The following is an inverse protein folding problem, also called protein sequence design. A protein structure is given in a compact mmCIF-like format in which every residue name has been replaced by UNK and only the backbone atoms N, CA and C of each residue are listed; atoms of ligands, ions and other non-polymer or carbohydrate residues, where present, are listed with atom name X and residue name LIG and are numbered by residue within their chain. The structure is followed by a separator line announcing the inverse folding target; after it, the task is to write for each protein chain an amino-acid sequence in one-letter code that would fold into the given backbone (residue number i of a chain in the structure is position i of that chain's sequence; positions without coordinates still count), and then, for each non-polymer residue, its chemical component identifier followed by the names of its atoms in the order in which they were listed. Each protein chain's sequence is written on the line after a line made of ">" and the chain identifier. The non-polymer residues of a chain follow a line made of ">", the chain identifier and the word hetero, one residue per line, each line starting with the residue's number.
data_IF_023512271455
#
_entry.id   IF_023512271455
#
_cell.length_a   1.000
_cell.length_b   1.000
_cell.length_c   1.000
_cell.angle_alpha   90.00
_cell.angle_beta   90.00
_cell.angle_gamma   90.00
#
_symmetry.space_group_name_H-M   'P 1'
#
loop_
_entity.id
_entity.type
_entity.pdbx_description
1 polymer ?
#
# COMPACT_ATOMS: atom_id res chain seq x y z
N UNK A 1 8.59 -32.43 -13.11
CA UNK A 1 7.94 -32.03 -14.62
C UNK A 1 7.87 -30.64 -13.93
N UNK A 2 8.14 -29.36 -14.19
CA UNK A 2 8.32 -28.09 -13.89
C UNK A 2 7.42 -27.51 -15.11
N UNK A 3 6.28 -27.21 -14.71
CA UNK A 3 5.40 -26.82 -15.80
C UNK A 3 5.97 -25.05 -15.88
N UNK A 4 6.65 -25.04 -17.16
CA UNK A 4 6.88 -23.16 -17.39
C UNK A 4 5.56 -22.70 -18.57
N UNK A 5 4.82 -21.85 -17.65
CA UNK A 5 3.98 -21.00 -18.37
C UNK A 5 3.97 -20.49 -19.62
N UNK A 6 3.32 -20.14 -20.71
CA UNK A 6 3.57 -20.08 -22.09
C UNK A 6 4.06 -18.14 -21.90
N UNK A 7 5.19 -17.95 -22.24
CA UNK A 7 4.96 -16.44 -22.16
C UNK A 7 4.78 -15.75 -23.49
N UNK A 8 3.73 -15.08 -23.08
CA UNK A 8 3.41 -13.99 -24.40
C UNK A 8 3.86 -12.42 -23.91
N UNK A 9 4.85 -12.30 -25.15
CA UNK A 9 5.17 -10.82 -25.20
C UNK A 9 4.47 -10.02 -25.90
N UNK A 10 3.70 -9.54 -25.15
CA UNK A 10 3.69 -7.83 -25.45
C UNK A 10 3.86 -6.53 -25.08
N UNK A 11 5.07 -6.56 -25.78
CA UNK A 11 6.21 -5.81 -25.59
C UNK A 11 5.47 -4.28 -26.19
N UNK A 12 4.76 -4.14 -27.31
CA UNK A 12 4.37 -2.72 -27.76
C UNK A 12 3.39 -1.50 -27.25
N UNK A 13 2.35 -1.74 -25.86
CA UNK A 13 1.42 -1.16 -25.43
C UNK A 13 2.23 -1.23 -23.37
N UNK A 14 2.89 -1.62 -23.23
CA UNK A 14 3.80 -1.62 -22.21
C UNK A 14 4.81 -0.30 -22.03
N UNK A 15 5.27 0.26 -23.09
CA UNK A 15 6.56 1.01 -23.10
C UNK A 15 5.51 2.59 -22.60
N UNK A 16 4.71 2.88 -23.55
CA UNK A 16 3.80 4.25 -23.05
C UNK A 16 3.77 4.83 -21.70
N UNK A 17 3.05 3.51 -21.17
CA UNK A 17 2.33 3.33 -19.94
C UNK A 17 3.17 3.06 -19.05
N UNK A 18 4.51 2.44 -18.91
CA UNK A 18 5.77 2.73 -18.04
C UNK A 18 6.22 3.94 -18.10
N UNK A 19 6.36 4.88 -19.20
CA UNK A 19 6.67 5.99 -18.51
C UNK A 19 6.24 7.09 -18.14
N UNK A 20 4.90 6.96 -18.51
CA UNK A 20 3.51 8.02 -17.79
C UNK A 20 3.81 7.54 -16.11
N UNK A 21 3.89 6.60 -15.79
CA UNK A 21 4.11 5.95 -14.39
C UNK A 21 5.26 6.47 -14.05
N UNK A 22 6.48 6.37 -14.78
CA UNK A 22 7.57 6.58 -14.29
C UNK A 22 7.45 8.08 -13.56
N UNK A 23 7.28 8.95 -14.40
CA UNK A 23 7.05 10.13 -14.00
C UNK A 23 6.20 10.84 -12.89
N UNK A 24 4.62 10.73 -12.90
CA UNK A 24 3.92 10.40 -11.70
C UNK A 24 4.58 9.92 -10.51
N UNK A 25 5.59 8.68 -10.46
CA UNK A 25 7.06 8.45 -9.36
C UNK A 25 7.60 9.04 -9.05
N UNK A 26 8.24 9.55 -10.27
CA UNK A 26 9.06 10.73 -10.04
C UNK A 26 8.70 11.98 -8.63
N UNK A 27 7.40 12.84 -9.58
CA UNK A 27 6.84 13.71 -9.31
C UNK A 27 6.16 13.22 -7.58
N UNK A 28 5.85 12.26 -7.35
CA UNK A 28 5.11 11.39 -6.71
C UNK A 28 6.47 11.78 -5.27
N UNK A 29 7.89 11.58 -5.23
CA UNK A 29 8.53 11.33 -4.36
C UNK A 29 8.24 13.04 -3.53
N UNK A 30 7.99 13.14 -2.39
CA UNK A 30 8.02 14.58 -1.20
C UNK A 30 9.28 14.68 -1.31
N UNK A 31 10.32 13.86 -0.50
CA UNK A 31 11.62 14.11 0.12
C UNK A 31 12.38 12.96 -0.57
N UNK A 32 13.86 13.32 -0.47
CA UNK A 32 14.79 12.20 -0.65
C UNK A 32 15.95 12.90 0.34
N UNK A 33 16.07 11.66 1.15
CA UNK A 33 17.19 11.71 2.59
C UNK A 33 17.92 10.57 1.84
N UNK A 34 19.26 10.70 2.91
CA UNK A 34 20.29 9.66 2.32
C UNK A 34 19.85 8.47 2.55
N UNK A 35 19.00 7.83 3.17
CA UNK A 35 18.73 6.66 3.35
C UNK A 35 16.89 6.07 3.32
N UNK A 36 16.45 7.00 2.49
CA UNK A 36 15.03 6.97 2.88
C UNK A 36 14.53 7.75 1.91
N UNK A 37 13.32 7.26 1.07
CA UNK A 37 12.05 8.07 0.20
C UNK A 37 11.09 8.27 1.10
N UNK A 38 10.11 9.30 1.44
CA UNK A 38 8.91 9.50 1.36
C UNK A 38 8.07 9.94 0.32
N UNK A 39 6.93 8.74 -0.29
CA UNK A 39 6.57 9.20 -1.36
C UNK A 39 4.96 9.17 -1.05
N UNK A 40 4.77 10.15 -2.15
CA UNK A 40 2.87 10.44 -2.31
C UNK A 40 2.42 9.54 -3.28
N UNK A 41 1.90 8.02 -2.61
CA UNK A 41 2.00 7.05 -3.60
C UNK A 41 0.45 7.67 -4.35
N UNK A 42 0.21 7.30 -5.87
CA UNK A 42 -0.46 7.81 -6.51
C UNK A 42 -1.61 6.75 -6.34
N UNK A 43 -2.57 7.42 -6.24
CA UNK A 43 -4.46 6.35 -6.60
C UNK A 43 -3.93 5.45 -7.60
N UNK A 44 -4.45 3.86 -7.65
CA UNK A 44 -4.42 3.17 -8.88
C UNK A 44 -3.15 2.53 -8.75
N UNK A 45 -1.71 2.84 -8.57
CA UNK A 45 -0.84 1.96 -8.50
C UNK A 45 -0.56 1.14 -7.69
N UNK A 46 -0.27 0.06 -7.63
CA UNK A 46 0.65 -1.08 -6.54
C UNK A 46 1.60 -0.74 -5.65
N UNK A 47 1.65 -1.43 -5.28
CA UNK A 47 3.01 -0.82 -4.11
C UNK A 47 4.36 -1.86 -4.77
N UNK A 48 3.81 -2.68 -5.46
CA UNK A 48 4.64 -3.88 -5.93
C UNK A 48 3.94 -4.86 -6.90
N UNK A 49 4.71 -4.86 -7.62
CA UNK A 49 4.05 -5.99 -9.43
C UNK A 49 3.86 -7.28 -8.47
N UNK A 50 2.99 -8.29 -9.18
CA UNK A 50 2.38 -9.46 -9.13
C UNK A 50 1.55 -10.17 -9.80
N UNK A 51 0.84 -10.66 -9.56
CA UNK A 51 -0.18 -11.63 -10.31
C UNK A 51 -1.26 -10.01 -11.07
N UNK A 52 -1.04 -10.26 -12.66
CA UNK A 52 -1.34 -9.43 -13.29
C UNK A 52 -1.07 -7.90 -13.19
N UNK A 53 0.19 -7.39 -12.57
CA UNK A 53 0.32 -6.55 -12.47
C UNK A 53 2.12 -6.42 -12.72
N UNK A 54 2.30 -5.93 -14.19
CA UNK A 54 3.64 -5.70 -14.45
C UNK A 54 5.02 -5.05 -13.73
N UNK A 55 4.39 -3.94 -13.26
CA UNK A 55 5.16 -2.67 -12.41
C UNK A 55 4.24 -2.04 -11.31
N UNK A 56 4.65 -2.26 -10.26
CA UNK A 56 4.39 -1.48 -8.65
C UNK A 56 5.48 -0.29 -9.17
N UNK A 57 5.02 0.53 -7.47
CA UNK A 57 6.09 1.82 -7.26
C UNK A 57 7.19 1.52 -7.02
N UNK A 58 7.60 0.05 -6.50
CA UNK A 58 8.64 0.27 -5.98
C UNK A 58 9.43 -0.48 -7.31
N UNK A 59 9.72 -1.26 -8.02
CA UNK A 59 9.95 -1.44 -9.23
C UNK A 59 10.27 -0.56 -9.71
N UNK A 60 9.31 0.99 -10.41
CA UNK A 60 9.69 1.90 -10.95
C UNK A 60 10.76 2.57 -9.91
N UNK A 61 10.80 2.77 -9.24
CA UNK A 61 11.94 3.58 -7.95
C UNK A 61 12.64 3.16 -8.14
N UNK A 62 12.96 1.61 -8.35
CA UNK A 62 14.50 0.86 -8.50
C UNK A 62 15.20 1.34 -9.95
N UNK A 63 14.38 1.59 -10.84
CA UNK A 63 14.52 2.17 -12.62
C UNK A 63 15.04 3.54 -12.56
N UNK A 64 14.34 4.27 -11.49
CA UNK A 64 14.79 6.19 -11.39
C UNK A 64 16.13 6.25 -11.61
N UNK A 65 16.92 5.77 -10.58
CA UNK A 65 18.52 5.94 -10.12
C UNK A 65 19.40 4.86 -9.83
N UNK A 66 20.32 4.84 -9.99
CA UNK A 66 21.27 3.44 -9.97
C UNK A 66 21.41 3.48 -8.50
N UNK A 67 21.11 4.67 -7.98
CA UNK A 67 21.27 4.63 -6.25
C UNK A 67 19.78 3.67 -5.66
N UNK A 68 19.15 3.67 -6.27
CA UNK A 68 17.64 3.06 -5.60
C UNK A 68 17.41 1.50 -6.10
N UNK A 69 17.91 1.10 -6.89
CA UNK A 69 18.57 -0.48 -7.20
C UNK A 69 18.12 -1.04 -6.03
N UNK A 70 18.43 -1.18 -4.90
CA UNK A 70 18.19 -1.74 -3.97
C UNK A 70 17.16 -1.47 -2.58
N UNK A 71 16.32 -0.31 -3.35
CA UNK A 71 15.30 0.06 -2.82
C UNK A 71 14.24 -0.88 -2.10
N UNK A 72 13.55 -0.70 -0.94
CA UNK A 72 12.70 -1.59 -0.42
C UNK A 72 11.26 -1.01 0.66
N UNK A 73 10.30 -1.22 0.04
CA UNK A 73 8.96 -1.03 0.80
C UNK A 73 9.28 -1.23 2.50
N UNK A 74 8.95 -0.08 3.15
CA UNK A 74 8.96 -0.10 4.63
C UNK A 74 7.85 -0.69 5.16
N UNK A 75 6.65 -0.20 3.75
CA UNK A 75 5.67 -0.58 4.51
C UNK A 75 4.37 -0.59 3.19
N UNK A 76 3.06 -0.90 3.01
CA UNK A 76 2.29 -0.98 2.12
C UNK A 76 0.86 -0.24 2.13
N UNK A 77 0.50 0.44 1.22
CA UNK A 77 -1.26 0.55 1.13
C UNK A 77 -1.46 -0.02 -0.05
N UNK A 78 -3.01 0.19 -0.01
CA UNK A 78 -3.31 -0.78 -1.05
C UNK A 78 -3.75 0.28 -2.48
N UNK A 79 -3.77 -0.60 -3.71
CA UNK A 79 -3.67 0.04 -4.94
C UNK A 79 -4.18 1.40 -5.58
N UNK A 80 -5.48 1.21 -5.00
CA UNK A 80 -6.85 2.38 -4.44
C UNK A 80 -6.46 3.11 -4.03
N UNK A 81 -5.38 2.38 -2.87
CA UNK A 81 -5.07 3.67 -1.36
C UNK A 81 -4.19 4.99 -2.03
N UNK A 82 -4.01 6.14 -1.75
CA UNK A 82 -3.35 7.44 -1.86
C UNK A 82 -2.37 7.52 -0.73
N UNK A 83 -1.32 8.46 -0.68
CA UNK A 83 -0.80 8.51 0.31
C UNK A 83 0.87 8.07 0.58
N UNK A 84 0.87 8.88 2.08
CA UNK A 84 2.29 8.35 2.47
C UNK A 84 3.00 7.12 2.54
N UNK A 85 4.31 6.99 1.39
CA UNK A 85 4.43 5.47 2.09
C UNK A 85 6.52 5.56 1.75
N UNK A 86 7.05 5.32 2.95
CA UNK A 86 8.16 5.08 3.08
C UNK A 86 8.80 4.07 2.39
N UNK A 87 9.92 4.65 1.59
CA UNK A 87 11.02 3.25 0.72
C UNK A 87 12.54 3.52 1.84
N UNK A 88 12.68 2.47 2.20
CA UNK A 88 14.14 2.61 3.00
C UNK A 88 15.58 1.88 1.37
N UNK A 89 16.14 2.98 1.62
CA UNK A 89 17.22 2.61 0.66
C UNK A 89 18.56 1.84 1.22
N UNK A 90 18.61 1.67 2.11
CA UNK A 90 19.15 0.57 2.89
C UNK A 90 18.64 -0.51 3.83
N UNK A 91 19.47 -1.49 3.80
CA UNK A 91 18.95 -2.74 4.96
C UNK A 91 18.89 -2.22 6.09
N UNK A 92 19.64 -1.28 6.67
CA UNK A 92 19.70 -1.05 8.14
C UNK A 92 18.49 -0.20 8.57
N UNK A 93 17.86 0.62 7.79
CA UNK A 93 16.79 1.45 7.97
C UNK A 93 15.44 0.92 8.00
N UNK A 94 15.94 -0.40 6.66
CA UNK A 94 14.77 -0.70 6.85
C UNK A 94 13.99 -1.63 8.13
N UNK A 95 15.21 -2.49 8.88
CA UNK A 95 15.26 -3.01 9.96
C UNK A 95 15.05 -2.03 10.88
N UNK A 96 14.93 -0.91 11.18
CA UNK A 96 14.70 0.32 12.07
C UNK A 96 13.53 0.57 12.14
N UNK A 97 13.18 0.56 10.86
CA UNK A 97 11.50 1.40 10.53
C UNK A 97 10.65 -0.38 10.79
N UNK A 98 11.06 -1.09 10.63
CA UNK A 98 10.26 -2.43 10.80
C UNK A 98 10.37 -2.80 12.71
N UNK A 99 11.50 -2.38 13.11
CA UNK A 99 11.36 -2.07 14.75
C UNK A 99 10.18 -1.40 14.97
N UNK A 100 9.89 -0.35 14.92
CA UNK A 100 9.09 0.88 15.50
C UNK A 100 7.63 0.48 14.94
N UNK A 101 7.75 0.15 13.55
CA UNK A 101 6.42 -0.90 13.61
C UNK A 101 5.68 -1.90 14.40
N UNK A 102 6.60 -2.60 14.50
CA UNK A 102 6.13 -3.71 15.28
C UNK A 102 6.31 -3.65 16.59
N UNK A 103 6.77 -2.49 17.57
CA UNK A 103 6.54 -1.66 18.93
C UNK A 103 5.41 -0.82 18.50
N UNK A 104 4.68 -0.64 17.87
CA UNK A 104 3.45 0.29 17.37
C UNK A 104 3.97 1.78 17.93
N UNK A 105 4.95 2.10 17.53
CA UNK A 105 5.65 3.63 17.26
C UNK A 105 5.27 4.26 16.31
N UNK A 106 4.30 3.84 15.33
CA UNK A 106 4.03 4.57 13.94
C UNK A 106 2.52 4.59 14.38
N UNK A 107 2.17 5.80 13.86
CA UNK A 107 0.67 6.30 13.50
C UNK A 107 0.90 5.98 12.19
N UNK A 108 -0.74 5.43 12.27
CA UNK A 108 -1.22 5.56 10.70
C UNK A 108 -2.51 5.63 10.21
N UNK A 109 -2.29 7.13 10.02
CA UNK A 109 -3.77 8.21 9.52
C UNK A 109 -3.87 8.38 8.43
N UNK A 110 -5.14 7.67 8.29
CA UNK A 110 -6.08 7.47 7.28
C UNK A 110 -7.46 8.20 6.93
N UNK A 111 -7.98 9.13 6.28
CA UNK A 111 -8.84 9.86 6.03
C UNK A 111 -9.73 9.08 4.82
N UNK A 112 -11.18 9.13 4.79
CA UNK A 112 -11.96 8.01 4.46
C UNK A 112 -13.29 8.89 4.38
N UNK A 113 -13.59 8.77 2.62
CA UNK A 113 -14.99 9.32 2.72
C UNK A 113 -15.84 7.53 2.89
N UNK A 114 -16.95 7.56 3.50
CA UNK A 114 -17.82 6.06 3.82
C UNK A 114 -19.29 6.37 3.37
N UNK A 115 -20.05 6.09 2.88
CA UNK A 115 -21.39 5.83 3.01
C UNK A 115 -22.19 5.77 3.83
N UNK A 116 -23.18 6.54 3.87
CA UNK A 116 -23.90 6.58 5.11
C UNK A 116 -23.82 7.48 6.32
N UNK A 117 -24.38 7.75 6.96
CA UNK A 117 -24.39 8.30 8.43
C UNK A 117 -23.30 7.66 9.38
N UNK A 118 -22.09 7.87 9.72
CA UNK A 118 -21.47 7.54 10.79
C UNK A 118 -21.81 7.28 11.83
N UNK A 119 -21.95 6.24 12.46
CA UNK A 119 -22.17 6.14 14.13
C UNK A 119 -21.70 7.46 15.55
N UNK A 120 -22.35 8.20 15.41
CA UNK A 120 -21.70 9.40 16.92
C UNK A 120 -20.25 8.38 17.69
N UNK A 121 -21.51 6.90 18.58
CA UNK A 121 -20.32 6.43 19.30
C UNK A 121 -19.57 5.30 19.19
N UNK A 122 -19.05 5.19 17.61
CA UNK A 122 -17.96 4.47 17.26
C UNK A 122 -16.65 5.05 17.12
N UNK A 123 -16.28 4.92 18.05
CA UNK A 123 -14.87 5.59 17.88
C UNK A 123 -14.06 4.44 17.72
N UNK A 124 -14.02 3.44 18.05
CA UNK A 124 -12.97 2.23 18.00
C UNK A 124 -13.58 0.89 17.85
N UNK A 125 -13.10 0.02 16.95
CA UNK A 125 -13.26 -1.50 16.35
C UNK A 125 -11.99 -2.00 16.70
N UNK A 126 -12.39 -3.00 17.55
CA UNK A 126 -11.52 -4.37 17.88
C UNK A 126 -12.09 -5.39 17.30
N UNK A 127 -11.37 -6.42 16.35
CA UNK A 127 -11.77 -7.58 15.75
C UNK A 127 -10.84 -8.73 15.60
N UNK A 128 -11.16 -9.69 15.56
CA UNK A 128 -9.74 -10.22 15.47
C UNK A 128 -10.23 -11.32 13.68
N UNK A 129 -9.43 -11.17 13.15
CA UNK A 129 -9.55 -10.97 11.34
C UNK A 129 -8.66 -12.38 10.98
N UNK A 130 -9.17 -12.94 10.17
CA UNK A 130 -8.40 -14.26 9.55
C UNK A 130 -8.06 -13.85 7.93
N UNK A 131 -7.16 -14.19 7.36
CA UNK A 131 -6.83 -14.10 5.98
C UNK A 131 -7.42 -15.75 5.45
N UNK A 132 -8.32 -15.72 4.60
CA UNK A 132 -8.65 -16.96 4.09
C UNK A 132 -8.80 -16.99 2.47
N UNK A 133 -8.36 -18.11 1.57
CA UNK A 133 -8.21 -18.46 0.30
C UNK A 133 -9.60 -18.96 0.12
N UNK A 134 -10.40 -18.30 -0.53
CA UNK A 134 -11.84 -19.43 -1.13
C UNK A 134 -11.47 -20.09 -2.20
N UNK A 135 -12.63 -21.47 -2.44
CA UNK A 135 -12.16 -22.34 -3.20
C UNK A 135 -11.70 -22.08 -4.78
N UNK A 136 -12.31 -20.39 -5.16
CA UNK A 136 -12.14 -19.52 -6.41
C UNK A 136 -10.38 -19.16 -6.37
N UNK A 137 -9.76 -19.43 -5.58
CA UNK A 137 -8.60 -19.00 -5.68
C UNK A 137 -8.68 -17.42 -5.00
N UNK A 138 -9.77 -16.88 -5.06
CA UNK A 138 -9.72 -15.70 -4.42
C UNK A 138 -9.41 -15.30 -2.31
N UNK A 139 -8.29 -14.45 -2.27
CA UNK A 139 -8.24 -13.99 -0.79
C UNK A 139 -9.02 -13.03 -0.47
N UNK A 140 -9.75 -13.53 0.89
CA UNK A 140 -10.91 -12.57 1.43
C UNK A 140 -10.10 -12.29 3.03
N UNK A 141 -10.28 -11.60 3.68
CA UNK A 141 -9.99 -11.51 5.34
C UNK A 141 -11.72 -11.02 5.86
N UNK A 142 -11.88 -12.09 6.56
CA UNK A 142 -12.90 -12.19 7.74
C UNK A 142 -12.93 -12.15 9.41
N UNK A 143 -13.63 -11.63 9.87
CA UNK A 143 -14.02 -11.42 11.08
C UNK A 143 -13.80 -13.15 11.80
N UNK A 144 -12.40 -13.19 12.66
CA UNK A 144 -12.43 -14.59 12.82
C UNK A 144 -11.93 -14.98 14.38
N UNK A 145 -12.84 -15.42 15.41
CA UNK A 145 -12.23 -15.33 17.18
C UNK A 145 -10.74 -16.12 16.75
N UNK A 146 -10.18 -17.19 15.62
CA UNK A 146 -8.92 -17.32 15.83
C UNK A 146 -8.01 -16.56 15.19
N UNK A 147 -8.54 -15.42 14.75
CA UNK A 147 -7.56 -14.52 13.58
C UNK A 147 -7.04 -13.39 14.46
N UNK A 148 -5.49 -13.10 14.06
CA UNK A 148 -4.83 -12.29 14.14
C UNK A 148 -5.93 -10.82 14.90
N UNK A 149 -5.46 -10.33 16.18
CA UNK A 149 -6.46 -8.90 17.04
C UNK A 149 -5.69 -7.73 16.03
N UNK A 150 -6.88 -6.87 15.58
CA UNK A 150 -6.70 -5.42 15.18
C UNK A 150 -7.67 -4.85 15.76
N UNK A 151 -7.11 -3.71 15.56
CA UNK A 151 -7.83 -2.50 16.24
C UNK A 151 -7.33 -1.11 15.27
N UNK A 152 -8.72 -0.36 15.03
CA UNK A 152 -8.68 0.83 14.22
C UNK A 152 -9.67 1.74 15.01
N UNK A 153 -8.82 2.86 14.97
CA UNK A 153 -9.85 3.92 15.97
C UNK A 153 -9.74 5.13 14.80
N UNK A 154 -11.06 5.22 15.27
CA UNK A 154 -12.39 6.42 14.32
C UNK A 154 -12.31 7.63 14.99
N UNK A 155 -12.71 8.39 13.53
CA UNK A 155 -12.50 10.49 14.32
C UNK A 155 -13.65 10.85 13.28
N UNK A 156 -14.89 11.26 13.41
CA UNK A 156 -15.86 12.05 12.90
C UNK A 156 -15.14 13.34 12.36
N UNK A 157 -14.53 13.59 11.36
CA UNK A 157 -14.26 14.98 10.78
C UNK A 157 -15.58 15.39 9.93
N UNK A 158 -16.53 15.43 9.53
CA UNK A 158 -18.18 15.96 9.16
C UNK A 158 -19.17 14.80 8.66
N UNK A 159 -19.78 14.89 9.04
CA UNK A 159 -21.43 13.80 8.46
C UNK A 159 -22.40 15.03 7.73
N UNK A 160 -22.34 14.38 6.41
CA UNK A 160 -23.56 14.79 5.45
C UNK A 160 -24.59 13.41 5.68
N UNK A 161 -26.02 13.97 4.39
CA UNK A 161 -26.85 13.44 4.64
C UNK A 161 -26.72 11.65 3.89
N UNK A 162 -26.03 11.66 2.96
CA UNK A 162 -25.16 9.96 2.52
C UNK A 162 -24.05 10.05 2.47
N UNK A 163 -22.96 10.53 2.90
CA UNK A 163 -21.40 10.59 3.02
C UNK A 163 -21.22 11.02 4.48
N UNK A 164 -19.94 10.13 5.26
CA UNK A 164 -19.29 10.88 6.30
C UNK A 164 -17.76 10.78 6.09
N UNK A 165 -17.14 11.96 7.09
CA UNK A 165 -15.74 12.10 6.04
C UNK A 165 -14.93 11.09 7.49
N UNK A 166 -14.33 10.09 7.85
CA UNK A 166 -13.45 9.92 8.80
C UNK A 166 -12.10 9.97 8.77
N UNK A 167 -11.26 9.94 9.78
CA UNK A 167 -10.13 9.85 10.17
C UNK A 167 -10.45 8.41 10.69
#
# INVERSE_FOLDING_TARGET
>A
IIRIPPYTSTQKENKKSSELNKDKVVRSILTKEKDFLIVNKPIGLACHGGSGISLGLIEIIRQIDKKYVDAQLVHRIDKDTSGCLVVALKKSILREFHKEIRNKNVDKIYTAVVKGKWPEDLSKVNLSIKKETLKSGKRIVQANKKGKVSETEFKLISSGTSHSLIR
#
